data_IF_100289580105
#
_entry.id   IF_100289580105
#
_cell.length_a   1.000
_cell.length_b   1.000
_cell.length_c   1.000
_cell.angle_alpha   90.00
_cell.angle_beta   90.00
_cell.angle_gamma   90.00
#
_symmetry.space_group_name_H-M   'P 1'
#
loop_
_entity.id
_entity.type
_entity.pdbx_description
1 polymer ?
#
# COMPACT_ATOMS: atom_id res chain seq x y z
N UNK A 1 -34.57 -3.26 -19.58
CA UNK A 1 -32.92 -3.39 -18.86
C UNK A 1 -32.19 -2.93 -19.62
N UNK A 2 -31.34 -2.05 -19.70
CA UNK A 2 -29.80 -1.85 -20.66
C UNK A 2 -28.70 -1.39 -19.59
N UNK A 3 -28.13 -1.31 -18.80
CA UNK A 3 -27.37 -0.40 -18.06
C UNK A 3 -25.65 -0.74 -18.87
N UNK A 4 -26.06 0.02 -20.31
CA UNK A 4 -24.74 -0.47 -21.13
C UNK A 4 -24.71 1.24 -20.90
N UNK A 5 -24.12 2.10 -19.77
CA UNK A 5 -23.60 3.23 -19.60
C UNK A 5 -21.92 3.09 -19.95
N UNK A 6 -21.87 3.42 -21.14
CA UNK A 6 -20.32 3.15 -22.01
C UNK A 6 -19.87 4.79 -20.97
N UNK A 7 -19.15 4.58 -19.96
CA UNK A 7 -17.77 5.00 -19.21
C UNK A 7 -16.73 5.22 -20.31
N UNK A 8 -16.75 5.47 -21.33
CA UNK A 8 -15.37 5.86 -21.73
C UNK A 8 -15.06 7.11 -21.77
N UNK A 9 -14.70 7.67 -21.12
CA UNK A 9 -13.92 8.86 -20.72
C UNK A 9 -12.97 8.71 -18.88
N UNK A 10 -12.99 7.37 -18.42
CA UNK A 10 -12.95 7.20 -17.23
C UNK A 10 -11.58 6.43 -16.53
N UNK A 11 -10.62 6.95 -17.32
CA UNK A 11 -8.66 6.47 -17.04
C UNK A 11 -8.58 7.02 -15.75
N UNK A 12 -9.02 8.12 -15.90
CA UNK A 12 -8.37 9.24 -14.60
C UNK A 12 -9.54 9.37 -13.37
N UNK A 13 -10.89 9.17 -13.23
CA UNK A 13 -11.40 9.09 -12.06
C UNK A 13 -11.62 7.92 -11.56
N UNK A 14 -11.74 6.78 -11.60
CA UNK A 14 -12.06 5.50 -11.18
C UNK A 14 -10.51 5.06 -10.53
N UNK A 15 -9.55 5.06 -11.39
CA UNK A 15 -7.99 5.30 -10.87
C UNK A 15 -7.87 6.24 -9.53
N UNK A 16 -8.46 7.52 -9.81
CA UNK A 16 -8.07 8.51 -8.33
C UNK A 16 -9.06 7.81 -7.78
N UNK A 17 -10.24 7.52 -7.68
CA UNK A 17 -11.04 6.69 -7.03
C UNK A 17 -10.53 5.86 -5.69
N UNK A 18 -10.09 4.48 -6.28
CA UNK A 18 -9.71 3.47 -5.54
C UNK A 18 -8.16 3.92 -4.92
N UNK A 19 -7.26 4.68 -5.26
CA UNK A 19 -6.14 5.83 -4.38
C UNK A 19 -6.31 6.39 -3.52
N UNK A 20 -7.71 7.45 -3.79
CA UNK A 20 -8.71 8.09 -2.64
C UNK A 20 -8.97 7.25 -1.32
N UNK A 21 -9.69 6.44 -1.48
CA UNK A 21 -10.35 5.43 -0.80
C UNK A 21 -9.06 4.97 0.10
N UNK A 22 -7.81 4.41 -0.35
CA UNK A 22 -6.90 3.95 0.26
C UNK A 22 -6.45 4.83 0.81
N UNK A 23 -6.07 6.28 1.04
CA UNK A 23 -5.61 7.37 1.52
C UNK A 23 -6.42 7.16 2.79
N UNK A 24 -7.87 7.62 2.89
CA UNK A 24 -9.06 7.84 3.40
C UNK A 24 -9.09 6.92 4.18
N UNK A 25 -9.01 5.60 4.42
CA UNK A 25 -8.87 4.55 4.83
C UNK A 25 -10.34 4.03 4.92
N UNK A 26 -11.16 4.16 3.58
CA UNK A 26 -12.52 3.62 3.61
C UNK A 26 -12.48 2.27 3.01
N UNK A 27 -12.47 1.28 3.64
CA UNK A 27 -11.89 -0.29 3.55
C UNK A 27 -13.88 -0.41 2.79
N UNK A 28 -14.83 -0.11 3.08
CA UNK A 28 -16.45 -0.53 2.61
C UNK A 28 -16.17 0.80 1.05
N UNK A 29 -16.01 1.49 1.02
CA UNK A 29 -15.59 2.12 -0.73
C UNK A 29 -14.45 1.21 -1.19
N UNK A 30 -13.37 1.32 -0.86
CA UNK A 30 -12.57 -0.09 -1.88
C UNK A 30 -13.16 -1.13 -1.95
N UNK A 31 -13.89 -1.98 -0.78
CA UNK A 31 -14.16 -3.08 -1.27
C UNK A 31 -15.49 -2.91 -2.46
N UNK A 32 -16.16 -2.32 -2.68
CA UNK A 32 -17.48 -1.63 -3.32
C UNK A 32 -16.65 -1.34 -4.77
N UNK A 33 -15.35 -1.10 -4.96
CA UNK A 33 -14.52 -0.83 -6.11
C UNK A 33 -14.83 -1.97 -6.26
N UNK A 34 -13.28 -2.64 -6.00
CA UNK A 34 -12.95 -3.85 -5.97
C UNK A 34 -13.85 -4.71 -7.14
N UNK A 35 -14.64 -5.20 -5.86
CA UNK A 35 -15.79 -6.03 -6.91
C UNK A 35 -16.81 -5.16 -7.89
N UNK A 36 -16.73 -4.28 -8.16
CA UNK A 36 -17.15 -3.21 -9.37
C UNK A 36 -16.35 -3.62 -10.29
N UNK A 37 -14.81 -3.52 -10.11
CA UNK A 37 -13.73 -3.70 -11.04
C UNK A 37 -12.66 -4.04 -10.22
N UNK A 38 -12.51 -5.19 -10.17
CA UNK A 38 -11.10 -5.82 -9.71
C UNK A 38 -9.40 -5.57 -10.22
N UNK A 39 -9.61 -5.08 -11.63
CA UNK A 39 -8.34 -4.42 -12.24
C UNK A 39 -7.83 -3.45 -11.15
N UNK A 40 -8.89 -2.64 -10.51
CA UNK A 40 -8.84 -1.69 -9.43
C UNK A 40 -7.76 -1.40 -9.07
N UNK A 41 -7.53 -2.94 -8.40
CA UNK A 41 -6.75 -3.08 -7.06
C UNK A 41 -5.55 -3.33 -7.30
N UNK A 42 -4.98 -3.49 -8.57
CA UNK A 42 -3.17 -3.12 -9.05
C UNK A 42 -3.30 -2.10 -9.81
N UNK A 43 -4.23 -1.15 -9.90
CA UNK A 43 -4.31 0.12 -10.78
C UNK A 43 -3.31 0.80 -10.69
N UNK A 44 -2.25 1.38 -11.34
CA UNK A 44 -1.08 2.32 -10.99
C UNK A 44 -1.75 3.95 -11.22
N UNK A 45 -1.40 4.43 -10.63
CA UNK A 45 -1.15 5.98 -10.50
C UNK A 45 -0.15 6.88 -11.55
N UNK A 46 -0.31 8.08 -11.99
CA UNK A 46 0.27 8.71 -12.62
C UNK A 46 2.11 8.45 -11.95
N UNK A 47 2.22 8.52 -10.61
CA UNK A 47 3.84 7.87 -10.34
C UNK A 47 3.95 6.40 -10.26
N UNK A 48 3.19 5.21 -11.03
CA UNK A 48 3.59 3.88 -10.65
C UNK A 48 2.83 3.24 -9.53
N UNK A 49 1.95 4.00 -9.08
CA UNK A 49 1.87 3.40 -7.56
C UNK A 49 0.37 2.81 -7.47
N UNK A 50 0.38 1.85 -6.60
CA UNK A 50 -0.74 1.20 -6.62
C UNK A 50 -1.16 1.60 -5.14
N UNK A 51 -2.46 1.06 -5.11
CA UNK A 51 -3.47 1.58 -4.03
C UNK A 51 -3.11 0.90 -3.08
N UNK A 52 -2.39 -0.42 -2.82
CA UNK A 52 -1.68 -1.13 -1.25
C UNK A 52 -0.59 0.19 -1.42
N UNK A 53 0.22 0.34 -1.97
CA UNK A 53 1.09 1.35 -1.87
C UNK A 53 0.87 2.79 -0.76
N UNK A 54 -0.26 2.98 -1.75
CA UNK A 54 -1.06 4.17 -0.74
C UNK A 54 -1.83 3.84 0.21
N UNK A 55 -2.55 2.97 0.74
CA UNK A 55 -2.51 2.15 1.97
C UNK A 55 -1.37 2.51 3.43
N UNK A 56 0.26 1.70 2.62
CA UNK A 56 1.10 1.67 3.22
C UNK A 56 1.09 3.40 4.03
N UNK A 57 1.67 4.41 2.86
CA UNK A 57 1.78 5.27 2.98
C UNK A 57 0.61 6.10 4.25
N UNK A 58 -0.33 5.87 4.15
CA UNK A 58 -1.50 6.30 4.91
C UNK A 58 -1.71 5.40 6.05
N UNK A 59 -0.67 4.41 6.44
CA UNK A 59 -1.31 3.68 7.68
C UNK A 59 -2.03 2.80 7.72
N UNK A 60 -3.04 2.65 6.73
CA UNK A 60 -4.50 2.11 6.56
C UNK A 60 -4.58 0.70 6.42
N UNK A 61 -3.78 0.12 7.54
CA UNK A 61 -3.76 -1.73 7.60
C UNK A 61 -4.96 -2.52 7.37
N UNK A 62 -6.26 -1.88 7.12
CA UNK A 62 -7.40 -2.14 7.16
C UNK A 62 -7.42 -2.73 5.91
N UNK A 63 -7.44 -1.19 4.90
CA UNK A 63 -7.42 -1.28 3.25
C UNK A 63 -6.75 -2.26 3.01
N UNK A 64 -5.15 -2.08 3.61
CA UNK A 64 -4.11 -3.06 2.76
C UNK A 64 -4.57 -4.39 2.93
N UNK A 65 -5.11 -4.78 4.06
CA UNK A 65 -5.47 -6.38 4.12
C UNK A 65 -6.74 -6.59 3.14
N UNK A 66 -7.79 -6.09 2.95
CA UNK A 66 -8.67 -5.96 1.91
C UNK A 66 -8.28 -5.56 0.66
N UNK A 67 -6.94 -5.23 0.05
CA UNK A 67 -6.60 -5.27 -0.90
C UNK A 67 -5.93 -6.70 -1.21
N UNK A 68 -4.70 -7.50 -0.25
CA UNK A 68 -4.55 -8.26 0.20
C UNK A 68 -5.38 -9.47 -0.18
N UNK A 69 -6.32 -9.59 0.38
CA UNK A 69 -7.67 -10.59 0.30
C UNK A 69 -8.11 -10.37 -1.06
N UNK A 70 -8.27 -9.33 -1.81
CA UNK A 70 -8.68 -9.35 -3.10
C UNK A 70 -7.39 -10.14 -4.63
N UNK A 71 -6.35 -10.00 -3.58
CA UNK A 71 -4.78 -10.58 -4.40
C UNK A 71 -4.51 -9.59 -4.99
N UNK A 72 -4.72 -8.54 -4.66
CA UNK A 72 -3.15 -7.97 -5.20
C UNK A 72 -1.86 -7.89 -4.91
N UNK A 73 -1.63 -7.46 -6.18
CA UNK A 73 0.19 -7.82 -6.59
C UNK A 73 0.81 -6.51 -5.70
N UNK A 74 1.80 -7.53 -4.76
CA UNK A 74 2.46 -6.62 -3.79
C UNK A 74 3.96 -6.38 -4.36
N UNK A 75 3.98 -6.96 -5.36
CA UNK A 75 5.76 -7.08 -6.04
C UNK A 75 5.59 -6.01 -7.34
N UNK A 76 4.50 -5.58 -6.95
CA UNK A 76 4.67 -3.86 -8.05
C UNK A 76 5.14 -2.77 -7.70
N UNK A 77 6.25 -2.00 -8.54
CA UNK A 77 6.76 -1.49 -7.86
C UNK A 77 6.80 0.25 -8.95
N UNK A 78 6.98 0.58 -8.08
CA UNK A 78 7.05 2.91 -8.49
C UNK A 78 7.89 3.00 -9.47
N UNK A 79 7.70 4.11 -10.16
CA UNK A 79 8.58 4.45 -10.93
C UNK A 79 9.85 4.85 -10.58
N UNK A 80 9.65 4.90 -9.41
CA UNK A 80 11.48 4.80 -8.39
C UNK A 80 11.76 3.35 -7.98
N UNK A 81 11.24 2.59 -8.58
CA UNK A 81 11.15 0.80 -8.32
C UNK A 81 11.34 0.18 -6.71
N UNK A 82 10.72 1.18 -6.45
CA UNK A 82 9.73 0.70 -4.61
C UNK A 82 9.10 -0.42 -4.81
N UNK A 83 8.96 -1.05 -4.10
CA UNK A 83 7.80 -1.71 -3.49
C UNK A 83 7.17 -1.07 -2.31
N UNK A 84 5.86 -1.75 -2.50
CA UNK A 84 4.87 -1.33 -1.05
C UNK A 84 5.37 -1.53 0.48
N UNK A 85 6.59 -2.39 0.41
CA UNK A 85 7.30 -2.52 1.33
C UNK A 85 8.50 -2.08 2.06
N UNK A 86 8.92 -1.24 0.57
CA UNK A 86 10.25 -0.12 0.60
C UNK A 86 9.56 1.28 1.16
N UNK A 87 8.19 1.40 0.64
CA UNK A 87 7.58 2.63 1.18
C UNK A 87 7.57 2.52 2.85
N UNK A 88 6.97 0.92 3.43
CA UNK A 88 6.69 1.05 4.40
C UNK A 88 7.96 1.19 5.29
N UNK A 89 8.89 0.78 4.74
CA UNK A 89 10.12 0.64 5.46
C UNK A 89 10.50 2.09 6.10
N UNK A 90 10.60 2.74 4.31
CA UNK A 90 10.82 4.17 4.94
C UNK A 90 9.77 5.30 5.69
N UNK A 91 8.57 4.46 5.57
CA UNK A 91 7.65 5.53 6.72
C UNK A 91 7.99 5.00 8.08
N UNK A 92 8.36 3.38 8.59
CA UNK A 92 8.15 3.00 9.91
C UNK A 92 9.92 3.48 10.30
N UNK A 93 11.06 3.97 9.12
CA UNK A 93 11.91 4.52 9.97
C UNK A 93 11.46 6.17 10.48
N UNK A 94 10.41 7.39 10.05
CA UNK A 94 9.95 8.23 10.67
C UNK A 94 9.55 7.54 11.71
N UNK A 95 8.96 7.20 12.17
CA UNK A 95 7.93 6.19 12.75
C UNK A 95 8.07 5.79 14.25
N UNK A 96 9.73 4.94 13.46
CA UNK A 96 10.64 4.18 14.53
C UNK A 96 11.35 5.69 15.39
N UNK A 97 11.88 6.30 14.77
CA UNK A 97 12.54 7.72 15.05
C UNK A 97 11.85 8.11 16.27
N UNK A 98 10.34 8.04 16.50
CA UNK A 98 9.76 8.47 17.71
C UNK A 98 9.02 7.25 18.36
N UNK A 99 9.81 6.08 18.64
CA UNK A 99 8.90 4.78 19.24
C UNK A 99 9.42 4.06 19.84
N UNK A 100 11.43 3.41 18.81
CA UNK A 100 11.76 2.35 19.26
C UNK A 100 13.61 2.47 18.93
N UNK A 101 14.19 2.64 20.28
CA UNK A 101 15.28 2.53 20.11
C UNK A 101 15.87 0.91 19.24
N UNK A 102 17.00 0.93 18.59
CA UNK A 102 17.30 -0.04 17.60
C UNK A 102 17.20 -1.84 18.15
N UNK A 103 16.12 -2.31 17.05
CA UNK A 103 16.11 -3.61 17.28
C UNK A 103 15.97 -3.92 15.75
N UNK A 104 16.34 -3.61 14.29
CA UNK A 104 16.22 -3.57 13.61
C UNK A 104 17.13 -3.69 12.45
N UNK A 105 18.36 -3.44 13.32
CA UNK A 105 19.76 -3.35 13.12
C UNK A 105 20.69 -4.68 13.27
N UNK A 106 20.15 -5.56 13.64
CA UNK A 106 20.30 -6.73 14.68
C UNK A 106 20.64 -7.76 13.44
N UNK A 107 20.27 -7.66 11.85
CA UNK A 107 20.40 -8.55 10.99
C UNK A 107 20.85 -8.29 9.96
N UNK A 108 21.46 -6.85 9.85
CA UNK A 108 22.48 -6.72 9.39
C UNK A 108 23.94 -6.60 9.14
N UNK A 109 24.28 -6.69 10.63
CA UNK A 109 25.68 -6.73 11.12
C UNK A 109 25.91 -8.03 11.79
N UNK A 110 26.31 -8.92 11.18
CA UNK A 110 27.05 -10.34 11.69
C UNK A 110 27.75 -9.78 12.55
N UNK A 111 27.88 -10.53 13.74
CA UNK A 111 28.89 -10.18 14.80
C UNK A 111 28.30 -9.24 15.76
N UNK A 112 28.07 -9.34 17.01
CA UNK A 112 28.72 -8.81 18.19
C UNK A 112 28.06 -9.36 19.18
N UNK A 113 28.85 -10.16 19.91
CA UNK A 113 28.90 -10.77 21.30
C UNK A 113 27.86 -10.58 22.40
N UNK A 114 27.05 -11.09 22.90
CA UNK A 114 26.33 -11.12 23.94
C UNK A 114 27.36 -11.33 25.21
N UNK A 115 27.67 -10.29 25.70
CA UNK A 115 27.91 -9.96 27.09
C UNK A 115 27.00 -9.86 27.98
N UNK A 116 25.68 -10.58 28.43
CA UNK A 116 25.35 -10.60 29.92
C UNK A 116 26.04 -9.46 30.30
N UNK A 117 25.59 -8.29 31.03
CA UNK A 117 25.70 -7.76 32.19
C UNK A 117 24.09 -7.30 33.10
N UNK A 118 23.93 -8.71 33.90
CA UNK A 118 23.56 -8.20 35.18
C UNK A 118 22.33 -7.95 35.22
#
# INVERSE_FOLDING_TARGET
>A
MNRSENLFFTGSSLASQVHAAAINGDKGALHRLIIGNAALKDKEDQFGRTPLMYCVLADRLDCADTLLKAGADVNKTDHSQRTALHLAAQKVRHKITLKCKPFVWWLLLGSWNCTMDR
#
